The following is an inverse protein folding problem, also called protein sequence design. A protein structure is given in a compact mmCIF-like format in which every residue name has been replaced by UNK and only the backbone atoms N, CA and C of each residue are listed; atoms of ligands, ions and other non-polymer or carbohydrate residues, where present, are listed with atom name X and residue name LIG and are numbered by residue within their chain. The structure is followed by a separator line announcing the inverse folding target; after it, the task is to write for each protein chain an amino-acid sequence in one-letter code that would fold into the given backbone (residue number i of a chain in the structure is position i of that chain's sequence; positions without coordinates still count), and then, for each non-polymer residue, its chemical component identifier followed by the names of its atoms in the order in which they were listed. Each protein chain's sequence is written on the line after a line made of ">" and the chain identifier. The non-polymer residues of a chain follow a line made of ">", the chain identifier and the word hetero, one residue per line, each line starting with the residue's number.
data_IF_224812766102
#
_entry.id   IF_224812766102
#
_cell.length_a   1.000
_cell.length_b   1.000
_cell.length_c   1.000
_cell.angle_alpha   90.00
_cell.angle_beta   90.00
_cell.angle_gamma   90.00
#
_symmetry.space_group_name_H-M   'P 1'
#
loop_
_entity.id
_entity.type
_entity.pdbx_description
1 polymer ?
#
# COMPACT_ATOMS: atom_id res chain seq x y z
N UNK A 1 12.92 -13.54 5.28
CA UNK A 1 12.08 -12.32 5.87
C UNK A 1 10.81 -11.98 6.84
N UNK A 2 9.68 -12.22 5.80
CA UNK A 2 8.79 -12.37 6.32
C UNK A 2 8.61 -13.06 7.49
N UNK A 3 8.96 -14.37 7.52
CA UNK A 3 8.75 -15.37 8.67
C UNK A 3 9.20 -14.73 9.95
N UNK A 4 10.47 -13.70 9.74
CA UNK A 4 10.71 -13.31 10.87
C UNK A 4 10.46 -12.22 11.58
N UNK A 5 10.08 -11.25 10.28
CA UNK A 5 8.98 -10.46 11.03
C UNK A 5 8.00 -10.55 11.44
N UNK A 6 7.21 -11.50 11.12
CA UNK A 6 6.38 -11.77 11.36
C UNK A 6 5.95 -12.89 12.90
N UNK A 7 7.42 -12.89 13.48
CA UNK A 7 7.57 -12.97 14.69
C UNK A 7 7.47 -12.12 15.75
N UNK A 8 7.77 -10.76 15.28
CA UNK A 8 7.22 -9.28 16.14
C UNK A 8 6.01 -9.02 16.24
N UNK A 9 5.24 -9.79 15.48
CA UNK A 9 3.70 -9.40 15.57
C UNK A 9 3.32 -10.14 16.86
N UNK A 10 3.94 -10.76 17.51
CA UNK A 10 3.46 -11.32 19.45
C UNK A 10 1.59 -11.36 19.68
N UNK A 11 2.34 -10.35 20.88
CA UNK A 11 0.42 -10.54 21.48
C UNK A 11 -0.39 -9.62 20.40
N UNK A 12 -0.26 -8.77 19.38
CA UNK A 12 -1.13 -7.93 18.67
C UNK A 12 -1.55 -9.70 17.32
N UNK A 13 -1.16 -10.64 17.59
CA UNK A 13 -1.72 -11.63 16.63
C UNK A 13 -3.61 -11.59 16.54
N UNK A 14 -4.28 -11.32 17.86
CA UNK A 14 -5.31 -11.35 18.01
C UNK A 14 -6.36 -9.98 17.56
N UNK A 15 -4.96 -8.83 17.89
CA UNK A 15 -5.49 -7.67 17.35
C UNK A 15 -5.71 -7.46 15.74
N UNK A 16 -4.64 -7.78 14.77
CA UNK A 16 -4.00 -8.05 13.47
C UNK A 16 -5.57 -9.09 13.33
N UNK A 17 -5.99 -10.09 13.78
CA UNK A 17 -7.07 -11.03 12.92
C UNK A 17 -8.30 -10.14 12.86
N UNK A 18 -8.29 -9.30 14.25
CA UNK A 18 -9.96 -8.62 14.15
C UNK A 18 -10.15 -7.63 13.16
N UNK A 19 -8.99 -6.82 12.91
CA UNK A 19 -8.84 -5.76 11.41
C UNK A 19 -9.65 -6.34 10.10
N UNK A 20 -8.93 -7.89 9.96
CA UNK A 20 -9.81 -8.58 8.22
C UNK A 20 -11.37 -8.85 8.71
N UNK A 21 -11.91 -9.24 10.26
CA UNK A 21 -12.95 -9.70 10.37
C UNK A 21 -13.92 -8.38 10.42
N UNK A 22 -13.65 -7.25 11.02
CA UNK A 22 -14.40 -5.85 10.45
C UNK A 22 -14.11 -5.41 9.21
N UNK A 23 -13.09 -5.76 8.46
CA UNK A 23 -13.03 -5.45 6.78
C UNK A 23 -14.46 -6.23 6.17
N UNK A 24 -14.58 -7.55 6.62
CA UNK A 24 -15.66 -8.56 5.69
C UNK A 24 -16.89 -8.30 6.25
N UNK A 25 -17.29 -7.56 7.52
CA UNK A 25 -18.51 -7.06 7.51
C UNK A 25 -18.80 -5.27 7.04
N UNK A 26 -17.69 -5.21 6.51
CA UNK A 26 -17.72 -3.66 6.41
C UNK A 26 -18.34 -3.43 4.58
N UNK A 27 -17.71 -4.57 4.33
CA UNK A 27 -17.81 -5.05 2.85
C UNK A 27 -18.85 -5.68 2.37
N UNK A 28 -19.41 -6.75 3.44
CA UNK A 28 -20.49 -6.93 2.93
C UNK A 28 -21.59 -6.17 2.93
N UNK A 29 -21.58 -5.08 3.77
CA UNK A 29 -22.46 -4.10 4.19
C UNK A 29 -22.67 -3.56 3.20
N UNK A 30 -21.52 -3.05 2.79
CA UNK A 30 -21.13 -2.09 1.29
C UNK A 30 -21.69 -2.93 0.20
N UNK A 31 -21.78 -3.56 -0.21
CA UNK A 31 -22.36 -4.39 -1.56
C UNK A 31 -23.94 -4.59 -1.14
N UNK A 32 -24.54 -4.51 -0.13
CA UNK A 32 -25.75 -4.63 0.16
C UNK A 32 -26.54 -3.24 -0.23
N UNK A 33 -25.92 -2.27 -0.06
CA UNK A 33 -26.22 -1.10 -0.23
C UNK A 33 -26.66 -1.19 -1.69
N UNK A 34 -26.48 -1.03 -3.05
CA UNK A 34 -26.53 -1.13 -4.50
C UNK A 34 -27.97 -1.94 -4.18
N UNK A 35 -27.94 -3.39 -4.21
CA UNK A 35 -29.66 -4.15 -3.91
C UNK A 35 -30.26 -3.05 -3.34
N UNK A 36 -30.53 -2.67 -2.09
CA UNK A 36 -31.27 -1.93 -1.26
C UNK A 36 -31.86 -0.64 -1.99
N UNK A 37 -30.57 -0.12 -3.02
CA UNK A 37 -31.09 1.10 -3.91
C UNK A 37 -32.11 0.41 -4.84
N UNK A 38 -31.82 -0.72 -5.50
CA UNK A 38 -32.83 -1.15 -6.78
C UNK A 38 -33.78 -1.57 -6.15
N UNK A 39 -33.97 -2.03 -4.88
CA UNK A 39 -34.97 -2.51 -4.30
C UNK A 39 -36.27 -0.94 -3.54
N UNK A 40 -35.66 0.29 -3.73
CA UNK A 40 -36.50 1.17 -3.88
C UNK A 40 -36.74 1.52 -4.69
N UNK A 41 -36.04 1.44 -5.75
CA UNK A 41 -36.42 1.93 -7.24
C UNK A 41 -37.31 1.02 -7.30
N UNK A 42 -37.55 -0.52 -8.09
CA UNK A 42 -38.29 -1.43 -8.20
C UNK A 42 -39.51 -1.51 -7.46
N UNK A 43 -39.34 -1.61 -6.37
CA UNK A 43 -40.75 -1.56 -5.59
C UNK A 43 -41.42 -0.97 -4.87
N UNK A 44 -40.53 0.40 -4.93
CA UNK A 44 -41.07 1.48 -4.42
C UNK A 44 -41.30 2.69 -5.13
N UNK A 45 -40.35 3.21 -5.78
CA UNK A 45 -40.66 4.43 -6.86
C UNK A 45 -41.56 3.61 -8.11
N UNK A 46 -41.48 3.19 -8.83
CA UNK A 46 -42.16 2.27 -9.37
C UNK A 46 -43.44 2.26 -9.34
N UNK A 47 -43.72 1.56 -8.06
CA UNK A 47 -45.19 1.03 -7.47
C UNK A 47 -45.54 1.97 -7.04
N UNK A 48 -45.19 3.28 -6.53
CA UNK A 48 -46.10 4.61 -6.15
C UNK A 48 -46.23 4.12 -4.54
N UNK A 49 -45.23 2.92 -3.90
CA UNK A 49 -45.71 3.39 -2.74
C UNK A 49 -44.66 3.50 -1.53
N UNK A 50 -44.97 4.37 -1.71
CA UNK A 50 -44.26 5.52 -0.50
C UNK A 50 -43.60 4.48 1.26
N UNK A 51 -44.85 3.25 1.54
CA UNK A 51 -44.17 2.81 2.85
C UNK A 51 -42.95 2.06 2.47
N UNK A 52 -43.07 1.29 1.28
CA UNK A 52 -41.88 0.51 0.74
C UNK A 52 -40.51 1.58 0.59
N UNK A 53 -40.81 2.72 0.32
CA UNK A 53 -39.55 3.78 0.10
C UNK A 53 -38.89 4.07 1.51
N UNK A 54 -39.42 4.36 2.66
CA UNK A 54 -39.23 4.46 4.16
C UNK A 54 -38.96 2.85 4.42
N UNK A 55 -39.36 1.95 4.59
CA UNK A 55 -38.98 0.97 4.59
C UNK A 55 -37.39 0.63 4.37
N UNK A 56 -37.34 0.77 3.15
CA UNK A 56 -35.76 0.38 2.40
C UNK A 56 -34.79 1.34 2.41
N UNK A 57 -35.45 2.59 2.84
CA UNK A 57 -34.87 4.22 2.89
C UNK A 57 -34.02 3.62 4.71
N UNK A 58 -35.31 3.34 5.33
CA UNK A 58 -34.47 3.03 6.53
C UNK A 58 -33.47 1.89 6.96
N UNK A 59 -33.77 0.45 6.04
CA UNK A 59 -32.53 -0.87 5.78
C UNK A 59 -31.24 0.00 5.44
N UNK A 60 -31.56 0.74 4.15
CA UNK A 60 -30.04 1.18 3.72
C UNK A 60 -29.31 2.28 5.00
N UNK A 61 -29.59 3.29 5.86
CA UNK A 61 -29.35 3.84 6.57
C UNK A 61 -29.26 2.67 7.81
N UNK A 62 -29.54 1.97 8.17
CA UNK A 62 -28.66 0.78 8.96
C UNK A 62 -27.67 0.14 8.53
N UNK A 63 -27.95 -0.03 6.88
CA UNK A 63 -26.69 -1.17 6.36
C UNK A 63 -25.49 -0.08 6.52
N UNK A 64 -25.82 0.95 5.86
CA UNK A 64 -24.36 2.29 6.36
C UNK A 64 -23.85 2.62 7.59
N UNK A 65 -24.85 2.81 8.68
CA UNK A 65 -24.36 2.40 10.18
C UNK A 65 -23.42 1.34 10.60
N UNK A 66 -23.70 0.34 10.14
CA UNK A 66 -23.08 -1.08 10.28
C UNK A 66 -21.65 -0.62 9.47
N UNK A 67 -21.86 -0.62 8.20
CA UNK A 67 -20.82 -0.49 7.70
C UNK A 67 -19.73 0.86 7.87
N UNK A 68 -19.88 1.69 8.93
CA UNK A 68 -19.64 2.88 9.54
C UNK A 68 -18.79 2.58 10.74
N UNK A 69 -19.71 2.16 11.11
CA UNK A 69 -19.08 1.14 12.43
C UNK A 69 -18.20 0.02 12.40
N UNK A 70 -18.26 -0.69 11.64
CA UNK A 70 -17.11 -1.89 11.13
C UNK A 70 -15.94 -0.61 10.89
N UNK A 71 -16.23 -0.37 9.77
CA UNK A 71 -14.87 0.58 9.04
C UNK A 71 -13.63 1.48 10.11
N UNK A 72 -14.26 1.81 11.28
CA UNK A 72 -14.27 2.52 12.25
C UNK A 72 -13.45 1.81 12.95
N UNK A 73 -13.57 1.06 13.58
CA UNK A 73 -13.21 -0.70 14.15
C UNK A 73 -11.79 -1.20 13.62
N UNK A 74 -12.25 -1.46 12.46
CA UNK A 74 -11.04 -2.24 11.34
C UNK A 74 -10.12 -0.90 11.49
N UNK A 75 -10.06 0.62 11.09
CA UNK A 75 -9.33 1.52 10.85
C UNK A 75 -8.73 1.73 12.54
N UNK A 76 -9.19 1.32 13.47
CA UNK A 76 -8.59 1.26 14.85
C UNK A 76 -8.02 -0.12 15.09
N UNK A 77 -8.33 -1.53 15.02
CA UNK A 77 -7.80 -2.45 15.18
C UNK A 77 -6.54 -2.87 14.37
N UNK A 78 -6.63 -2.21 12.84
CA UNK A 78 -4.88 -2.00 12.03
C UNK A 78 -3.95 -1.08 12.51
N UNK A 79 -4.47 0.16 12.90
CA UNK A 79 -3.42 1.44 13.99
C UNK A 79 -2.80 0.43 14.75
N UNK A 80 -3.57 -0.13 16.07
CA UNK A 80 -3.16 -0.69 16.80
C UNK A 80 -2.02 -1.55 16.48
N UNK A 81 -2.97 -2.89 15.70
CA UNK A 81 -1.45 -4.12 15.07
C UNK A 81 -0.39 -3.45 14.60
N UNK A 82 -0.59 -2.24 13.72
CA UNK A 82 0.87 -1.68 13.25
C UNK A 82 1.44 -1.02 13.97
N UNK A 83 1.07 -0.38 15.13
CA UNK A 83 1.78 0.44 15.75
C UNK A 83 2.61 -0.66 17.11
N UNK A 84 2.00 -1.20 17.79
CA UNK A 84 2.59 -2.61 18.23
C UNK A 84 3.66 -3.55 17.84
N UNK A 85 3.32 -3.79 16.18
CA UNK A 85 4.22 -4.52 15.50
C UNK A 85 5.76 -3.88 15.94
N UNK A 86 5.36 -2.39 15.23
CA UNK A 86 6.38 -1.77 15.31
C UNK A 86 7.01 -1.53 16.51
N UNK A 87 6.20 -1.56 17.40
CA UNK A 87 7.03 -1.27 19.05
C UNK A 87 7.93 -2.76 19.58
N UNK A 88 7.32 -3.80 18.98
CA UNK A 88 7.91 -4.83 18.93
C UNK A 88 9.47 -4.88 18.07
N UNK A 89 9.21 -4.45 17.43
CA UNK A 89 10.25 -4.65 16.03
C UNK A 89 11.40 -3.65 16.52
N UNK A 90 11.06 -2.25 16.89
CA UNK A 90 12.27 -1.20 17.24
C UNK A 90 12.90 -2.01 19.03
N UNK A 91 12.10 -2.34 19.55
CA UNK A 91 12.72 -3.07 20.74
C UNK A 91 13.46 -4.40 20.59
N UNK A 92 13.40 -5.36 19.53
CA UNK A 92 14.23 -6.18 18.65
C UNK A 92 15.22 -5.68 18.00
N UNK A 93 15.56 -4.43 17.70
CA UNK A 93 16.55 -4.22 16.86
C UNK A 93 16.89 -3.56 17.78
N UNK A 94 16.56 -2.56 18.97
CA UNK A 94 17.54 -2.40 20.19
C UNK A 94 18.13 -2.96 20.81
N UNK A 95 17.35 -3.96 21.10
CA UNK A 95 18.00 -5.01 21.95
C UNK A 95 19.40 -5.95 21.26
N UNK A 96 18.83 -6.30 19.69
CA UNK A 96 19.83 -6.79 19.00
C UNK A 96 21.29 -6.05 18.90
N UNK A 97 21.06 -4.84 18.21
CA UNK A 97 22.48 -3.39 19.01
C UNK A 97 23.22 -3.66 20.56
N UNK A 98 22.08 -3.50 21.19
CA UNK A 98 22.96 -3.34 22.50
C UNK A 98 24.01 -4.97 22.86
N UNK A 99 23.44 -6.23 22.00
CA UNK A 99 24.36 -7.30 21.74
C UNK A 99 25.49 -7.58 20.69
N UNK A 100 25.63 -6.17 19.88
CA UNK A 100 26.86 -6.25 19.25
C UNK A 100 28.36 -6.21 19.53
N UNK A 101 28.96 -6.75 19.07
CA UNK A 101 30.09 -6.81 19.15
C UNK A 101 30.82 -5.39 18.74
N UNK A 102 32.18 -5.16 19.06
CA UNK A 102 33.00 -4.00 18.89
C UNK A 102 33.01 -4.08 17.29
N UNK A 103 33.71 -5.00 16.85
CA UNK A 103 33.34 -5.20 15.35
C UNK A 103 32.34 -4.63 14.37
N UNK A 104 30.87 -5.03 15.11
CA UNK A 104 29.53 -4.96 14.26
C UNK A 104 29.53 -3.65 14.36
N UNK A 105 30.02 -2.95 15.19
CA UNK A 105 29.48 -1.22 15.35
C UNK A 105 30.48 -0.18 14.46
N UNK A 106 31.44 -1.07 14.48
CA UNK A 106 32.67 0.10 13.26
C UNK A 106 31.59 0.10 12.18
N UNK A 107 31.46 -1.38 11.41
CA UNK A 107 30.80 -1.91 10.54
C UNK A 107 29.48 -0.60 10.24
N UNK A 108 28.73 -0.64 10.93
CA UNK A 108 27.40 0.45 10.69
C UNK A 108 27.48 1.58 11.27
N UNK A 109 27.16 2.24 10.39
CA UNK A 109 27.24 3.89 11.11
C UNK A 109 25.92 4.20 11.97
N UNK A 110 26.74 5.19 13.12
CA UNK A 110 25.03 5.58 13.97
C UNK A 110 24.14 6.33 13.71
N UNK A 111 24.31 7.05 12.38
CA UNK A 111 23.26 7.73 11.85
C UNK A 111 22.34 6.49 11.14
N UNK A 112 22.95 5.41 10.54
CA UNK A 112 22.44 4.57 9.93
C UNK A 112 21.57 3.55 10.61
N UNK A 113 22.21 3.39 11.63
CA UNK A 113 21.10 2.31 12.73
C UNK A 113 20.14 3.15 13.62
N UNK A 114 20.18 4.65 13.59
CA UNK A 114 19.13 5.62 14.09
C UNK A 114 18.10 5.35 12.38
N UNK A 115 18.08 5.79 11.11
CA UNK A 115 17.59 5.54 10.58
C UNK A 115 16.84 4.07 10.30
N UNK A 116 17.37 2.70 10.29
CA UNK A 116 16.69 1.87 10.22
C UNK A 116 15.64 2.21 11.84
N UNK A 117 15.97 2.43 12.80
CA UNK A 117 15.31 2.34 14.39
C UNK A 117 13.86 3.15 13.70
N UNK A 118 14.30 4.05 13.24
CA UNK A 118 13.01 5.31 13.06
C UNK A 118 12.05 5.47 11.60
N UNK A 119 12.92 5.71 10.26
CA UNK A 119 12.09 5.84 9.11
C UNK A 119 11.93 4.26 8.66
N UNK A 120 12.89 3.37 8.80
CA UNK A 120 12.50 1.90 8.26
C UNK A 120 12.11 1.39 8.81
N UNK A 121 11.72 1.27 10.19
CA UNK A 121 10.45 0.65 10.68
C UNK A 121 9.02 1.47 10.86
N UNK A 122 9.27 2.85 10.51
CA UNK A 122 7.98 3.72 10.38
C UNK A 122 7.34 2.98 8.50
N UNK A 123 8.20 3.01 7.87
CA UNK A 123 8.14 2.78 6.88
C UNK A 123 7.25 0.72 6.61
N UNK A 124 7.81 0.41 7.87
CA UNK A 124 7.67 -1.14 7.95
C UNK A 124 5.81 -1.16 8.37
N UNK A 125 6.04 -0.45 9.25
CA UNK A 125 4.46 -0.40 10.16
C UNK A 125 3.30 0.43 9.43
N UNK A 126 3.86 1.08 8.27
CA UNK A 126 2.44 1.91 7.40
C UNK A 126 2.29 0.85 6.54
N UNK A 127 3.65 -0.02 6.12
CA UNK A 127 2.90 -0.88 4.76
C UNK A 127 2.39 -2.57 5.11
N UNK A 128 3.09 -3.10 6.81
CA UNK A 128 2.03 -3.56 7.53
C UNK A 128 0.38 -3.63 7.45
N UNK A 129 -0.15 -1.97 8.00
CA UNK A 129 -1.13 -1.14 8.43
C UNK A 129 -2.03 -1.49 6.88
N UNK A 130 -1.02 -0.62 5.40
CA UNK A 130 -2.17 -1.36 4.59
C UNK A 130 -2.15 -2.63 3.58
N UNK A 131 -1.56 -3.13 4.55
CA UNK A 131 -1.39 -4.89 4.07
C UNK A 131 -2.63 -5.70 5.13
N UNK A 132 -2.99 -4.81 6.26
CA UNK A 132 -4.09 -5.32 6.91
C UNK A 132 -5.35 -5.12 6.43
N UNK A 133 -5.33 -3.68 5.51
CA UNK A 133 -6.65 -3.52 5.22
C UNK A 133 -6.91 -3.52 3.64
N UNK A 134 -5.86 -3.51 3.07
CA UNK A 134 -6.04 -3.21 1.52
C UNK A 134 -5.94 -4.60 0.98
N UNK A 135 -4.79 -5.42 1.31
CA UNK A 135 -4.66 -6.70 0.92
C UNK A 135 -6.03 -8.07 0.90
N UNK A 136 -7.14 -7.41 2.34
CA UNK A 136 -8.30 -8.53 2.21
C UNK A 136 -9.28 -7.69 2.40
N UNK A 137 -8.91 -6.02 1.95
CA UNK A 137 -10.82 -5.55 1.02
C UNK A 137 -10.80 -5.73 -0.14
N UNK A 138 -9.95 -5.48 -1.16
CA UNK A 138 -9.30 -5.81 -2.22
C UNK A 138 -10.01 -6.85 -3.17
N UNK A 139 -9.36 -7.77 -2.74
CA UNK A 139 -9.76 -9.46 -3.18
C UNK A 139 -11.08 -9.58 -2.37
N UNK A 140 -11.46 -9.53 -1.37
CA UNK A 140 -12.93 -9.57 -1.02
C UNK A 140 -13.85 -9.04 -1.76
N UNK A 141 -14.12 -7.55 -1.84
CA UNK A 141 -14.55 -6.79 -2.57
C UNK A 141 -14.95 -6.97 -4.41
N UNK A 142 -13.69 -7.69 -4.78
CA UNK A 142 -13.98 -8.45 -5.76
C UNK A 142 -14.68 -9.46 -5.96
N UNK A 143 -14.54 -10.64 -4.99
CA UNK A 143 -15.25 -11.84 -4.79
C UNK A 143 -16.79 -11.73 -4.74
N UNK A 144 -16.86 -10.92 -3.71
CA UNK A 144 -18.53 -10.54 -3.48
C UNK A 144 -18.85 -10.12 -4.59
N UNK A 145 -18.58 -9.38 -4.96
CA UNK A 145 -19.10 -7.88 -6.17
C UNK A 145 -19.55 -9.09 -7.82
N UNK A 146 -18.58 -9.93 -7.85
CA UNK A 146 -18.54 -11.34 -8.91
C UNK A 146 -19.48 -11.82 -8.59
N UNK A 147 -19.73 -12.54 -7.25
CA UNK A 147 -20.84 -13.39 -7.20
C UNK A 147 -21.80 -12.78 -6.80
N UNK A 148 -22.21 -11.45 -6.43
CA UNK A 148 -23.35 -10.90 -6.61
C UNK A 148 -23.98 -10.52 -8.35
N UNK A 149 -22.66 -10.05 -9.21
CA UNK A 149 -23.13 -10.07 -10.64
C UNK A 149 -23.85 -11.26 -10.89
N UNK A 150 -23.02 -12.61 -10.92
CA UNK A 150 -24.24 -13.78 -10.81
C UNK A 150 -25.17 -14.22 -10.41
N UNK A 151 -25.82 -13.58 -9.58
CA UNK A 151 -27.08 -13.93 -8.94
C UNK A 151 -27.87 -13.28 -9.57
N UNK A 152 -27.25 -11.59 -10.03
CA UNK A 152 -28.19 -10.68 -11.00
C UNK A 152 -28.71 -11.59 -11.93
N UNK A 153 -27.45 -11.66 -13.42
CA UNK A 153 -27.37 -11.89 -14.57
C UNK A 153 -26.23 -13.17 -14.50
N UNK A 154 -26.12 -14.22 -14.79
CA UNK A 154 -25.32 -14.92 -15.31
C UNK A 154 -24.55 -14.78 -16.45
N UNK A 155 -25.21 -14.70 -17.39
CA UNK A 155 -24.91 -14.41 -18.99
C UNK A 155 -23.95 -12.92 -19.05
N UNK A 156 -24.59 -12.36 -18.17
CA UNK A 156 -23.75 -10.66 -18.05
C UNK A 156 -22.41 -11.15 -17.62
N UNK A 157 -22.41 -12.05 -16.22
CA UNK A 157 -21.68 -11.75 -15.42
C UNK A 157 -20.02 -12.52 -16.37
N UNK A 158 -20.48 -13.74 -17.25
CA UNK A 158 -19.42 -14.17 -18.27
C UNK A 158 -18.54 -12.93 -18.96
N UNK A 159 -19.70 -12.10 -19.05
CA UNK A 159 -18.89 -10.63 -19.77
C UNK A 159 -17.99 -9.72 -18.88
N UNK A 160 -18.37 -9.71 -17.72
CA UNK A 160 -17.40 -8.93 -16.86
C UNK A 160 -16.19 -10.31 -16.08
N UNK A 161 -16.52 -11.33 -15.78
CA UNK A 161 -15.09 -12.17 -16.12
C UNK A 161 -14.17 -12.06 -16.83
N UNK A 162 -14.79 -12.18 -18.37
CA UNK A 162 -13.48 -11.72 -19.34
C UNK A 162 -13.27 -11.07 -19.00
N UNK A 163 -13.68 -9.68 -18.90
CA UNK A 163 -13.06 -8.32 -18.47
C UNK A 163 -12.04 -8.43 -17.84
N UNK A 164 -12.24 -8.83 -16.63
CA UNK A 164 -11.59 -8.80 -15.23
C UNK A 164 -10.46 -9.71 -15.74
N UNK A 165 -10.52 -11.14 -16.06
CA UNK A 165 -9.20 -12.09 -16.81
C UNK A 165 -8.28 -11.25 -17.65
N UNK A 166 -9.04 -10.07 -18.65
CA UNK A 166 -8.25 -9.84 -19.40
C UNK A 166 -7.38 -8.54 -18.88
N UNK A 167 -8.00 -7.53 -18.17
CA UNK A 167 -7.19 -6.58 -17.28
C UNK A 167 -6.32 -6.94 -16.36
N UNK A 168 -6.61 -8.20 -15.83
CA UNK A 168 -5.35 -8.95 -14.56
C UNK A 168 -4.54 -9.26 -15.36
N UNK A 169 -4.40 -10.33 -16.96
CA UNK A 169 -3.42 -10.32 -17.74
C UNK A 169 -2.71 -9.16 -18.25
N UNK A 170 -3.29 -8.11 -18.99
CA UNK A 170 -2.51 -6.57 -19.46
C UNK A 170 -1.76 -5.92 -17.94
N UNK A 171 -2.62 -6.16 -16.44
CA UNK A 171 -1.73 -5.65 -15.70
C UNK A 171 -0.45 -6.34 -15.38
N UNK A 172 -0.37 -7.84 -15.06
CA UNK A 172 0.37 -8.21 -15.56
C UNK A 172 1.41 -8.30 -16.07
N UNK A 173 1.05 -8.04 -17.35
CA UNK A 173 2.40 -7.68 -18.77
C UNK A 173 2.90 -6.34 -17.75
N UNK A 174 2.46 -5.68 -17.89
CA UNK A 174 2.97 -4.09 -17.41
C UNK A 174 3.64 -3.89 -16.20
N UNK A 175 3.35 -5.02 -15.47
CA UNK A 175 3.91 -4.43 -14.17
C UNK A 175 5.66 -5.57 -14.48
N UNK A 176 5.01 -6.84 -15.28
CA UNK A 176 6.65 -7.86 -15.54
C UNK A 176 7.65 -6.56 -16.62
N UNK A 177 7.25 -5.71 -17.38
CA UNK A 177 7.76 -5.27 -18.23
C UNK A 177 8.70 -4.02 -17.93
N UNK A 178 8.00 -3.36 -16.71
CA UNK A 178 8.17 -2.33 -15.71
C UNK A 178 9.03 -2.11 -14.95
N UNK A 179 8.70 -3.75 -14.35
CA UNK A 179 9.52 -4.11 -13.05
C UNK A 179 11.26 -3.69 -13.06
N UNK A 180 11.80 -4.27 -14.34
CA UNK A 180 12.94 -4.53 -14.60
C UNK A 180 13.59 -2.46 -14.80
N UNK A 181 12.80 -2.24 -14.92
CA UNK A 181 12.67 -0.62 -16.04
C UNK A 181 13.15 0.28 -14.37
N UNK A 182 12.18 0.04 -13.62
CA UNK A 182 12.16 0.58 -12.02
C UNK A 182 13.83 0.13 -11.46
N UNK A 183 14.13 -1.27 -11.28
CA UNK A 183 15.37 -1.17 -10.77
C UNK A 183 16.40 -0.78 -11.51
N UNK A 184 16.51 -0.57 -12.98
CA UNK A 184 17.86 0.03 -13.63
C UNK A 184 17.41 1.03 -12.71
N UNK A 185 16.63 1.86 -12.63
CA UNK A 185 16.33 3.84 -12.65
C UNK A 185 16.72 3.74 -10.99
N UNK A 186 16.56 2.82 -10.34
CA UNK A 186 16.94 2.84 -8.60
C UNK A 186 18.77 3.24 -8.84
N UNK A 187 19.04 1.42 -9.38
CA UNK A 187 20.61 1.56 -9.82
C UNK A 187 21.51 3.14 -10.43
N UNK A 188 20.54 3.77 -10.84
CA UNK A 188 20.85 5.25 -11.72
C UNK A 188 20.64 6.19 -10.62
N UNK A 189 19.91 6.11 -9.69
CA UNK A 189 19.46 6.81 -8.53
C UNK A 189 20.70 7.14 -7.40
N UNK A 190 21.06 5.70 -7.93
CA UNK A 190 22.35 5.79 -6.55
C UNK A 190 23.26 6.09 -6.78
N UNK A 191 23.41 5.88 -8.25
CA UNK A 191 24.77 6.80 -9.13
C UNK A 191 24.90 8.32 -8.69
N UNK A 192 23.67 9.09 -9.35
CA UNK A 192 23.30 10.14 -9.06
C UNK A 192 23.48 10.50 -7.65
N UNK A 193 23.23 10.26 -6.37
CA UNK A 193 23.54 10.26 -5.32
C UNK A 193 24.57 9.90 -4.71
N UNK A 194 25.42 9.27 -5.41
CA UNK A 194 27.04 8.94 -5.36
C UNK A 194 27.83 10.36 -5.33
N UNK A 195 27.54 10.46 -6.49
CA UNK A 195 27.74 12.43 -7.52
C UNK A 195 27.66 13.00 -6.92
N UNK A 196 26.65 13.10 -5.76
CA UNK A 196 26.37 14.72 -5.33
C UNK A 196 26.80 14.40 -3.61
N UNK A 197 27.01 13.31 -2.86
CA UNK A 197 27.81 13.50 -1.85
C UNK A 197 29.37 13.41 -2.13
N UNK A 198 29.70 13.17 -3.56
CA UNK A 198 31.44 13.29 -3.82
C UNK A 198 32.03 14.91 -3.77
N UNK A 199 30.24 15.67 -4.84
CA UNK A 199 30.89 17.04 -5.39
C UNK A 199 30.36 17.55 -3.62
N UNK A 200 30.00 17.70 -3.00
CA UNK A 200 29.34 17.81 -1.48
C UNK A 200 30.76 18.12 -0.41
N UNK A 201 31.34 17.12 -0.65
CA UNK A 201 32.84 16.23 0.06
C UNK A 201 33.87 16.79 -0.60
N UNK A 202 33.78 17.14 -1.64
CA UNK A 202 35.28 17.50 -2.38
C UNK A 202 35.07 19.90 -2.76
N UNK A 203 33.76 19.72 -1.87
CA UNK A 203 33.52 21.10 -2.39
C UNK A 203 34.16 22.48 -2.24
N UNK A 204 35.18 22.10 -1.70
CA UNK A 204 36.58 23.18 -1.59
C UNK A 204 37.35 23.01 -2.53
N UNK A 205 37.73 21.41 -2.73
CA UNK A 205 38.64 21.30 -4.33
C UNK A 205 37.75 22.10 -5.66
N UNK A 206 36.54 21.49 -5.55
CA UNK A 206 36.07 22.17 -6.79
C UNK A 206 36.15 23.79 -6.45
N UNK A 207 35.81 24.13 -5.67
CA UNK A 207 35.88 25.79 -5.61
C UNK A 207 36.98 26.57 -5.84
N UNK A 208 38.23 25.84 -4.91
CA UNK A 208 39.67 25.87 -5.36
C UNK A 208 40.29 26.17 -6.75
N UNK A 209 39.80 25.19 -7.54
CA UNK A 209 40.07 25.01 -9.07
C UNK A 209 39.56 25.48 -9.78
N UNK A 210 38.18 25.55 -9.58
CA UNK A 210 36.90 27.06 -10.33
C UNK A 210 36.69 25.40 -11.31
N UNK A 211 36.15 24.52 -10.67
CA UNK A 211 35.68 23.39 -11.67
C UNK A 211 33.62 23.40 -11.64
N UNK A 212 33.16 24.36 -11.03
CA UNK A 212 32.03 24.10 -10.87
C UNK A 212 30.77 23.70 -12.63
N UNK A 213 31.59 24.50 -13.40
CA UNK A 213 31.05 24.08 -14.39
C UNK A 213 31.06 22.36 -15.09
N UNK A 214 32.19 22.04 -14.83
CA UNK A 214 32.53 20.81 -15.11
C UNK A 214 31.42 19.83 -14.16
N UNK A 215 31.41 19.91 -13.12
CA UNK A 215 30.34 19.20 -11.75
C UNK A 215 28.89 19.93 -12.25
N UNK A 216 28.58 21.00 -12.82
CA UNK A 216 27.31 20.16 -12.83
C UNK A 216 27.36 19.92 -14.38
N UNK A 217 28.15 20.29 -15.22
CA UNK A 217 27.70 19.16 -16.54
C UNK A 217 27.73 17.55 -16.16
N UNK A 218 28.73 17.17 -15.14
CA UNK A 218 28.59 15.76 -14.47
C UNK A 218 27.17 15.52 -13.99
N UNK A 219 26.63 16.34 -13.38
CA UNK A 219 25.20 16.18 -12.32
C UNK A 219 23.98 16.26 -13.83
N UNK A 220 23.83 17.02 -14.18
CA UNK A 220 23.13 17.39 -15.66
C UNK A 220 23.23 15.99 -15.98
N UNK A 221 24.33 15.11 -16.69
CA UNK A 221 24.65 13.88 -17.18
C UNK A 221 23.74 13.30 -17.09
N UNK A 222 24.51 12.95 -15.62
CA UNK A 222 23.67 11.63 -14.57
C UNK A 222 21.89 12.00 -14.17
N UNK A 223 21.25 13.14 -14.05
CA UNK A 223 20.37 13.51 -13.56
C UNK A 223 19.58 13.34 -15.13
N UNK A 224 19.99 13.54 -16.10
CA UNK A 224 19.24 13.61 -17.50
C UNK A 224 19.34 12.01 -17.89
N UNK A 225 20.23 11.36 -17.40
CA UNK A 225 19.96 9.78 -17.95
C UNK A 225 18.63 9.02 -16.63
N UNK A 226 18.46 9.52 -15.60
CA UNK A 226 17.82 9.14 -14.66
C UNK A 226 15.77 9.43 -15.14
N UNK A 227 16.12 10.46 -15.57
CA UNK A 227 14.96 11.27 -16.24
C UNK A 227 14.37 10.29 -17.32
N UNK A 228 15.44 10.13 -18.53
CA UNK A 228 15.04 9.48 -19.44
C UNK A 228 14.85 7.73 -18.83
N UNK A 229 15.00 7.33 -18.12
CA UNK A 229 14.56 5.92 -17.31
C UNK A 229 13.10 5.96 -16.69
N UNK A 230 12.92 7.03 -15.91
CA UNK A 230 12.07 6.97 -15.27
C UNK A 230 10.74 7.53 -16.33
N UNK A 231 11.14 8.20 -17.89
CA UNK A 231 9.57 8.60 -18.34
C UNK A 231 9.49 7.48 -19.01
N UNK A 232 10.65 6.29 -19.56
CA UNK A 232 10.18 5.45 -19.94
C UNK A 232 9.43 4.87 -19.26
N UNK A 233 10.08 4.26 -17.84
CA UNK A 233 8.92 3.52 -16.88
C UNK A 233 7.57 4.26 -16.98
N UNK A 234 7.30 5.85 -16.73
CA UNK A 234 6.03 6.24 -16.29
C UNK A 234 5.14 5.85 -18.07
N UNK A 235 5.99 6.41 -19.31
CA UNK A 235 5.10 5.80 -20.41
C UNK A 235 4.59 4.12 -20.25
N UNK A 236 4.84 3.07 -19.59
CA UNK A 236 4.21 2.29 -19.70
C UNK A 236 2.92 2.28 -18.75
N UNK A 237 3.00 3.23 -17.85
CA UNK A 237 2.18 2.73 -16.72
C UNK A 237 0.61 3.89 -16.82
N UNK A 238 1.40 5.22 -18.18
CA UNK A 238 0.36 5.89 -18.49
C UNK A 238 -0.34 5.36 -19.57
#
# INVERSE_FOLDING_TARGET
>A
MLKTLSAYIGEYKKVSIKTPIYIIVEVLMEILIPFVTASIIDKGIQTGDMSKVLMYGGLMLVLAFISLFAGIQAGKYSALASTGFACNLREGIYSNIQNFAFSNIDKYSTAGLITRMTTDVTNVQNAYQMFLRIAVRAPLMMICSMVMCFIINPTLSFIFLGALILLGFVLFFIIYKVTPIFTEGFAKYDDLNASVQENVTGIRVVKAFVREDHENKKFSKAAGNLYKIFVKAESWLA
#
